data_IF_367677085057
#
_entry.id   IF_367677085057
#
_cell.length_a   1.000
_cell.length_b   1.000
_cell.length_c   1.000
_cell.angle_alpha   90.00
_cell.angle_beta   90.00
_cell.angle_gamma   90.00
#
_symmetry.space_group_name_H-M   'P 1'
#
loop_
_entity.id
_entity.type
_entity.pdbx_description
1 polymer ?
#
# COMPACT_ATOMS: atom_id res chain seq x y z
N UNK A 1 -9.00 -6.02 12.66
CA UNK A 1 -9.31 -6.19 11.03
C UNK A 1 -8.93 -7.14 9.96
N UNK A 2 -7.34 -6.50 9.77
CA UNK A 2 -6.66 -7.69 9.25
C UNK A 2 -5.48 -8.74 10.03
N UNK A 3 -5.99 -9.45 9.75
CA UNK A 3 -4.98 -10.37 10.59
C UNK A 3 -3.97 -11.80 9.98
N UNK A 4 -3.03 -11.51 10.16
CA UNK A 4 -1.83 -12.63 9.63
C UNK A 4 -1.50 -13.04 10.50
N UNK A 5 -1.28 -14.90 10.34
CA UNK A 5 -0.50 -15.71 11.64
C UNK A 5 0.29 -16.47 11.14
N UNK A 6 1.62 -16.78 11.58
CA UNK A 6 2.58 -17.33 11.43
C UNK A 6 2.58 -17.75 9.26
N UNK A 7 2.66 -16.92 8.79
CA UNK A 7 2.82 -16.74 7.01
C UNK A 7 3.88 -17.25 7.06
N UNK A 8 4.33 -17.95 5.74
CA UNK A 8 5.18 -18.69 5.44
C UNK A 8 5.23 -18.62 4.04
N UNK A 9 6.08 -18.44 3.44
CA UNK A 9 5.93 -18.20 1.59
C UNK A 9 7.46 -18.10 1.10
N UNK A 10 7.29 -19.38 0.06
CA UNK A 10 8.90 -19.77 -0.42
C UNK A 10 8.53 -19.52 -1.92
N UNK A 11 9.79 -19.31 -2.84
CA UNK A 11 9.62 -19.17 -4.49
C UNK A 11 10.99 -20.15 -4.35
N UNK A 12 10.62 -21.26 -5.20
CA UNK A 12 11.36 -22.59 -5.31
C UNK A 12 11.81 -23.16 -3.95
N UNK A 13 13.24 -22.76 -3.71
CA UNK A 13 13.94 -23.03 -2.30
C UNK A 13 14.26 -22.25 -1.74
N UNK A 14 13.51 -20.51 -1.76
CA UNK A 14 14.31 -19.26 -1.22
C UNK A 14 12.98 -19.48 -0.51
N UNK A 15 13.38 -19.18 0.93
CA UNK A 15 11.78 -18.96 2.10
C UNK A 15 11.47 -17.20 2.33
N UNK A 16 11.25 -16.66 1.42
CA UNK A 16 10.77 -15.09 1.46
C UNK A 16 10.33 -15.04 2.62
N UNK A 17 9.16 -15.84 3.54
CA UNK A 17 8.88 -15.50 4.38
C UNK A 17 8.83 -16.55 5.76
N UNK A 18 9.13 -16.19 6.76
CA UNK A 18 9.68 -17.08 7.56
C UNK A 18 8.43 -17.29 9.02
N UNK A 19 7.72 -17.30 9.08
CA UNK A 19 6.25 -17.32 10.15
C UNK A 19 5.83 -15.89 10.70
N UNK A 20 5.67 -15.50 9.91
CA UNK A 20 5.08 -13.31 9.61
C UNK A 20 4.12 -13.56 10.12
N UNK A 21 3.91 -12.70 11.30
CA UNK A 21 2.32 -12.58 12.16
C UNK A 21 2.14 -11.09 12.23
N UNK A 22 1.11 -10.10 11.89
CA UNK A 22 0.64 -8.81 12.09
C UNK A 22 -0.78 -9.21 12.00
N UNK A 23 -1.09 -7.78 13.02
CA UNK A 23 -2.43 -7.23 12.89
C UNK A 23 -2.35 -5.86 12.38
N UNK A 24 -3.78 -5.33 11.66
CA UNK A 24 -4.16 -4.23 11.20
C UNK A 24 -5.37 -3.88 11.90
N UNK A 25 -5.82 -3.04 12.72
CA UNK A 25 -7.07 -2.57 13.27
C UNK A 25 -7.64 -1.57 12.16
N UNK A 26 -9.37 -1.58 12.52
CA UNK A 26 -9.96 -0.48 11.50
C UNK A 26 -9.32 0.89 11.87
N UNK A 27 -9.35 1.45 10.50
CA UNK A 27 -9.16 2.97 10.22
C UNK A 27 -6.97 3.18 10.58
N UNK A 28 -6.56 2.50 11.02
CA UNK A 28 -5.09 2.33 11.28
C UNK A 28 -4.37 2.53 10.03
N UNK A 29 -3.60 3.60 9.90
CA UNK A 29 -2.23 2.97 9.34
C UNK A 29 -1.29 2.39 10.05
N UNK A 30 -0.87 1.34 9.39
CA UNK A 30 0.13 0.67 9.79
C UNK A 30 0.86 0.42 8.34
N UNK A 31 2.97 0.59 8.95
CA UNK A 31 3.83 0.27 7.93
C UNK A 31 4.61 -0.52 8.00
N UNK A 32 4.92 -1.25 7.20
CA UNK A 32 5.91 -2.01 7.30
C UNK A 32 7.20 -1.81 6.39
N UNK A 33 8.38 -1.41 7.47
CA UNK A 33 10.15 -1.37 7.12
C UNK A 33 10.90 -2.52 7.06
N UNK A 34 11.62 -2.25 6.20
CA UNK A 34 13.06 -3.28 5.87
C UNK A 34 13.66 -3.13 4.92
N UNK A 35 14.90 -3.79 5.08
CA UNK A 35 15.24 -3.35 3.73
C UNK A 35 14.85 -4.27 2.43
N UNK A 36 15.52 -4.12 1.04
CA UNK A 36 15.18 -4.70 -0.16
C UNK A 36 15.85 -6.50 0.30
N UNK A 37 14.54 -6.91 -0.31
CA UNK A 37 14.56 -8.65 -0.26
C UNK A 37 14.39 -8.79 1.30
N UNK A 38 13.36 -8.35 2.03
CA UNK A 38 13.20 -8.28 3.30
C UNK A 38 11.78 -9.28 3.52
N UNK A 39 11.27 -9.11 2.49
CA UNK A 39 10.05 -9.80 2.32
C UNK A 39 8.25 -8.92 2.00
N UNK A 40 8.84 -7.72 1.81
CA UNK A 40 7.50 -6.87 2.12
C UNK A 40 6.13 -7.04 1.30
N UNK A 41 7.04 -6.70 -0.11
CA UNK A 41 5.65 -7.11 -1.59
C UNK A 41 5.73 -8.51 -1.40
N UNK A 42 6.43 -9.13 -1.15
CA UNK A 42 6.14 -10.90 -1.02
C UNK A 42 4.78 -11.41 0.28
N UNK A 43 4.73 -10.37 1.56
CA UNK A 43 3.58 -9.94 2.14
C UNK A 43 2.43 -9.63 1.30
N UNK A 44 2.26 -8.55 0.75
CA UNK A 44 1.24 -7.96 0.07
C UNK A 44 0.60 -8.74 -1.06
N UNK A 45 1.55 -9.22 -1.61
CA UNK A 45 1.35 -9.93 -2.73
C UNK A 45 0.64 -11.53 -2.23
N UNK A 46 0.85 -11.87 -0.98
CA UNK A 46 0.28 -13.17 -0.17
C UNK A 46 -0.70 -12.79 0.28
N UNK A 47 -1.72 -11.24 1.30
CA UNK A 47 -2.54 -11.09 1.16
C UNK A 47 -3.58 -10.56 0.18
N UNK A 48 -3.00 -10.05 -1.14
CA UNK A 48 -3.93 -9.61 -2.44
C UNK A 48 -4.21 -11.04 -3.15
N UNK A 49 -3.58 -12.05 -2.84
CA UNK A 49 -3.93 -13.39 -3.55
C UNK A 49 -3.03 -13.63 -4.77
N UNK A 50 -2.35 -12.79 -4.85
CA UNK A 50 -1.11 -12.81 -6.39
C UNK A 50 -0.33 -14.11 -6.09
N UNK A 51 -0.06 -14.47 -4.56
CA UNK A 51 0.94 -15.42 -3.94
C UNK A 51 0.51 -16.41 -3.54
N UNK A 52 0.36 -17.97 -3.18
CA UNK A 52 -0.27 -18.88 -2.41
C UNK A 52 0.79 -19.03 -1.31
N UNK A 53 0.66 -18.81 -0.03
CA UNK A 53 1.20 -18.96 1.15
C UNK A 53 1.79 -20.95 1.24
N UNK A 54 2.34 -21.43 1.45
CA UNK A 54 3.24 -22.79 2.18
C UNK A 54 2.53 -22.73 3.04
N UNK A 55 2.16 -22.00 4.28
CA UNK A 55 1.43 -22.63 5.73
C UNK A 55 1.17 -21.32 6.13
N UNK A 56 0.31 -21.48 7.15
CA UNK A 56 0.42 -19.93 8.21
C UNK A 56 -1.13 -19.38 7.59
N UNK A 57 -1.84 -18.53 7.80
CA UNK A 57 -3.23 -17.96 7.81
C UNK A 57 -3.41 -16.50 7.51
N UNK A 58 -4.46 -16.50 7.14
CA UNK A 58 -4.32 -14.72 6.55
C UNK A 58 -6.40 -14.55 7.09
N UNK A 59 -6.82 -14.01 7.95
CA UNK A 59 -8.32 -13.60 7.92
C UNK A 59 -8.36 -11.95 8.17
N UNK A 60 -9.55 -11.65 7.16
CA UNK A 60 -9.95 -10.55 7.36
C UNK A 60 -11.24 -10.48 7.68
N UNK A 61 -11.75 -9.49 8.77
CA UNK A 61 -13.13 -9.35 9.41
C UNK A 61 -13.07 -10.02 9.77
N UNK A 62 -12.69 -10.83 10.61
CA UNK A 62 -12.69 -12.44 11.18
C UNK A 62 -13.28 -13.07 10.71
N UNK A 63 -12.82 -13.30 9.37
CA UNK A 63 -13.17 -14.33 8.19
C UNK A 63 -11.85 -14.82 7.34
N UNK A 64 -11.73 -15.93 7.47
CA UNK A 64 -10.72 -16.80 6.26
C UNK A 64 -10.38 -15.63 4.98
N UNK A 65 -9.46 -15.31 4.64
CA UNK A 65 -9.05 -14.68 3.54
C UNK A 65 -9.52 -15.30 2.34
N UNK A 66 -10.21 -14.94 1.07
CA UNK A 66 -10.62 -16.33 0.03
C UNK A 66 -8.92 -16.02 -0.73
N UNK A 67 -9.06 -17.38 -1.75
CA UNK A 67 -7.81 -17.07 -1.84
C UNK A 67 -7.36 -16.79 -4.10
N UNK A 68 -8.70 -16.15 -4.43
CA UNK A 68 -8.86 -15.58 -5.56
C UNK A 68 -8.43 -14.13 -5.56
N UNK A 69 -7.55 -13.52 -6.05
CA UNK A 69 -8.00 -12.22 -6.01
C UNK A 69 -9.04 -11.20 -6.13
N UNK A 70 -10.05 -11.32 -7.02
CA UNK A 70 -11.27 -10.97 -7.20
C UNK A 70 -12.32 -11.16 -6.18
N UNK A 71 -12.27 -12.45 -5.28
CA UNK A 71 -12.80 -12.48 -3.99
C UNK A 71 -12.89 -11.87 -3.22
N UNK A 72 -10.74 -11.58 -3.08
CA UNK A 72 -10.35 -10.77 -2.28
C UNK A 72 -10.61 -8.96 -2.20
N UNK A 73 -10.44 -8.89 -3.19
CA UNK A 73 -11.12 -7.08 -3.86
C UNK A 73 -12.83 -7.23 -3.49
N UNK A 74 -13.48 -8.38 -3.83
CA UNK A 74 -14.76 -8.13 -3.27
C UNK A 74 -14.89 -8.29 -1.77
N UNK A 75 -13.96 -8.62 -0.88
CA UNK A 75 -14.06 -8.36 0.37
C UNK A 75 -13.63 -7.05 1.49
N UNK A 76 -13.12 -6.44 0.25
CA UNK A 76 -13.18 -5.11 0.91
C UNK A 76 -11.40 -4.66 0.78
N UNK A 77 -10.75 -5.65 0.59
CA UNK A 77 -8.83 -4.94 0.39
C UNK A 77 -8.53 -4.96 -1.11
N UNK A 78 -8.51 -3.19 -1.50
CA UNK A 78 -7.55 -3.18 -2.73
C UNK A 78 -5.80 -3.02 -2.65
N UNK A 79 -5.47 -3.35 -3.31
CA UNK A 79 -3.96 -3.12 -4.03
C UNK A 79 -3.49 -2.27 -5.11
N UNK A 80 -2.46 -1.18 -4.22
CA UNK A 80 -1.74 -0.45 -5.15
C UNK A 80 -0.14 -0.96 -5.43
N UNK A 81 0.20 -1.70 -6.16
CA UNK A 81 1.22 -2.57 -6.18
C UNK A 81 2.42 -1.71 -6.87
N UNK A 82 3.50 -1.81 -6.61
CA UNK A 82 4.73 -1.25 -6.79
C UNK A 82 4.94 -1.44 -8.66
N UNK A 83 5.72 -0.33 -9.30
CA UNK A 83 5.80 -0.22 -10.24
C UNK A 83 4.57 0.55 -11.09
N UNK A 84 3.10 0.76 -10.33
CA UNK A 84 2.40 1.74 -11.26
C UNK A 84 0.93 0.64 -11.67
N UNK A 85 1.48 -0.06 -12.15
CA UNK A 85 0.63 -1.10 -13.12
C UNK A 85 -0.56 -0.62 -13.84
N UNK A 86 -0.23 0.65 -14.64
CA UNK A 86 -1.58 1.23 -15.38
C UNK A 86 -2.04 0.31 -16.13
N UNK A 87 -2.77 -0.08 -16.82
CA UNK A 87 -3.35 -0.11 -18.31
C UNK A 87 -3.26 0.77 -19.27
N UNK A 88 -1.54 1.06 -19.58
CA UNK A 88 -0.71 2.25 -20.16
C UNK A 88 -1.83 2.29 -21.60
N UNK A 89 -2.46 1.24 -22.06
CA UNK A 89 -3.03 1.65 -23.85
C UNK A 89 -4.58 2.16 -23.42
N UNK A 90 -4.88 2.27 -22.51
CA UNK A 90 -6.18 2.79 -21.78
C UNK A 90 -6.42 4.43 -21.82
N UNK A 91 -7.29 5.03 -21.67
CA UNK A 91 -7.09 6.66 -21.37
C UNK A 91 -7.50 6.76 -19.67
N UNK A 92 -7.02 7.58 -18.90
CA UNK A 92 -7.53 7.55 -17.73
C UNK A 92 -8.41 7.70 -17.05
N UNK A 93 -9.45 7.96 -17.35
CA UNK A 93 -10.98 7.59 -17.64
C UNK A 93 -11.05 6.24 -18.00
N UNK A 94 -10.50 5.26 -18.80
CA UNK A 94 -11.16 3.73 -18.61
C UNK A 94 -10.45 3.34 -17.39
N UNK A 95 -8.70 3.56 -17.18
CA UNK A 95 -8.28 3.39 -15.75
C UNK A 95 -8.85 3.15 -14.61
N UNK A 96 -9.64 4.44 -14.39
CA UNK A 96 -10.31 5.09 -13.35
C UNK A 96 -11.35 4.34 -13.05
N UNK A 97 -12.29 3.54 -13.96
CA UNK A 97 -13.53 2.91 -14.11
C UNK A 97 -13.14 1.07 -14.30
N UNK A 98 -11.74 1.14 -14.57
CA UNK A 98 -11.56 -0.57 -13.87
C UNK A 98 -11.07 -0.79 -13.20
N UNK A 99 -11.14 0.19 -11.83
CA UNK A 99 -10.65 0.49 -10.45
C UNK A 99 -12.10 -0.02 -9.72
N UNK A 100 -13.34 0.48 -10.30
CA UNK A 100 -14.84 0.03 -9.98
C UNK A 100 -15.27 -1.15 -10.96
N UNK A 101 -14.84 -1.80 -11.76
CA UNK A 101 -15.38 -3.47 -12.44
C UNK A 101 -16.07 -4.34 -11.58
N UNK A 102 -15.31 -4.30 -10.21
CA UNK A 102 -16.51 -5.27 -9.76
C UNK A 102 -17.89 -4.93 -9.19
N UNK A 103 -17.94 -3.04 -9.09
CA UNK A 103 -19.04 -2.51 -7.83
C UNK A 103 -20.59 -2.34 -9.39
N UNK A 104 -21.35 -2.53 -8.43
CA UNK A 104 -22.46 -2.12 -9.43
C UNK A 104 -23.43 -1.12 -9.28
N UNK A 105 -22.59 0.11 -7.71
CA UNK A 105 -23.84 0.83 -7.34
C UNK A 105 -23.32 2.57 -7.96
N UNK A 106 -23.84 2.69 -9.23
CA UNK A 106 -23.49 3.71 -10.14
C UNK A 106 -23.43 5.22 -9.19
N UNK A 107 -24.28 5.55 -8.10
CA UNK A 107 -23.81 6.46 -7.92
C UNK A 107 -22.74 7.09 -6.77
N UNK A 108 -22.71 5.85 -6.15
CA UNK A 108 -21.67 5.69 -4.99
C UNK A 108 -20.17 6.24 -6.00
N UNK A 109 -20.14 5.07 -7.41
CA UNK A 109 -18.99 5.06 -8.66
C UNK A 109 -19.29 6.71 -8.79
N UNK A 110 -19.99 7.41 -9.10
CA UNK A 110 -20.00 8.63 -9.37
C UNK A 110 -18.87 9.59 -8.35
N UNK A 111 -19.54 9.52 -7.29
CA UNK A 111 -19.08 10.21 -6.10
C UNK A 111 -17.86 10.11 -6.09
N UNK A 112 -17.00 8.79 -6.52
CA UNK A 112 -15.90 8.09 -5.64
C UNK A 112 -14.78 9.00 -6.74
N UNK A 113 -15.68 9.10 -8.31
CA UNK A 113 -14.83 9.74 -9.40
C UNK A 113 -14.06 11.22 -8.97
N UNK A 114 -15.55 12.11 -8.54
CA UNK A 114 -15.18 13.50 -8.58
C UNK A 114 -14.39 13.53 -7.86
N UNK A 115 -14.47 12.68 -5.83
CA UNK A 115 -13.63 12.55 -5.03
C UNK A 115 -12.18 12.87 -5.35
N UNK A 116 -11.89 11.20 -6.91
CA UNK A 116 -10.67 11.37 -7.17
C UNK A 116 -10.03 12.07 -8.36
N UNK A 117 -11.26 12.85 -8.70
CA UNK A 117 -10.79 14.67 -9.68
C UNK A 117 -10.25 15.65 -8.29
N UNK A 118 -10.98 15.47 -7.37
CA UNK A 118 -10.17 16.62 -6.34
C UNK A 118 -9.03 16.25 -5.79
N UNK A 119 -8.79 15.33 -5.59
CA UNK A 119 -7.30 14.86 -4.61
C UNK A 119 -6.26 14.71 -6.16
N UNK A 120 -6.82 14.63 -7.19
CA UNK A 120 -5.73 14.70 -8.71
C UNK A 120 -7.04 15.56 -9.55
N UNK A 121 -6.54 16.92 -9.48
CA UNK A 121 -6.85 17.39 -10.12
C UNK A 121 -6.29 17.58 -12.14
N UNK A 122 -5.32 16.88 -12.13
CA UNK A 122 -4.42 16.61 -13.24
C UNK A 122 -4.81 15.54 -13.79
N UNK A 123 -5.71 14.62 -13.17
CA UNK A 123 -6.20 13.31 -13.68
C UNK A 123 -7.54 13.52 -14.66
N UNK A 124 -8.62 14.65 -14.02
CA UNK A 124 -9.40 15.50 -14.55
C UNK A 124 -9.17 15.96 -15.90
N UNK A 125 -8.06 17.08 -16.17
CA UNK A 125 -7.67 17.46 -17.33
C UNK A 125 -6.97 16.63 -18.62
N UNK A 126 -6.33 15.55 -17.55
CA UNK A 126 -6.31 14.35 -19.11
C UNK A 126 -7.23 13.32 -18.83
N UNK A 127 -7.91 13.66 -18.55
CA UNK A 127 -9.25 12.51 -18.52
C UNK A 127 -9.56 11.76 -19.74
N UNK A 128 -8.83 12.10 -21.10
CA UNK A 128 -9.03 11.06 -22.45
C UNK A 128 -7.74 10.72 -22.84
N UNK A 129 -6.99 11.04 -22.23
CA UNK A 129 -5.41 10.94 -22.41
C UNK A 129 -4.99 9.13 -22.05
N UNK A 130 -4.24 8.41 -23.35
CA UNK A 130 -3.72 7.86 -22.80
C UNK A 130 -2.92 7.51 -21.38
N UNK A 131 -3.46 6.66 -20.27
CA UNK A 131 -2.44 6.31 -19.34
C UNK A 131 -0.65 6.53 -19.25
N UNK A 132 -0.87 5.94 -20.60
CA UNK A 132 1.16 5.25 -20.96
C UNK A 132 1.58 6.38 -21.23
N UNK A 133 1.19 7.87 -21.96
CA UNK A 133 1.39 9.21 -22.02
C UNK A 133 1.84 9.98 -20.62
N UNK A 134 1.12 9.51 -19.23
CA UNK A 134 1.54 10.95 -18.31
C UNK A 134 2.88 10.34 -17.67
N UNK A 135 3.25 11.44 -17.23
CA UNK A 135 4.86 11.47 -16.28
C UNK A 135 4.20 10.21 -15.27
N UNK A 136 5.16 10.08 -14.13
CA UNK A 136 5.78 9.16 -13.83
C UNK A 136 4.83 9.06 -12.37
N UNK A 137 4.57 10.66 -12.37
CA UNK A 137 3.97 10.70 -10.84
C UNK A 137 2.69 10.94 -11.25
N UNK A 138 2.29 11.59 -12.76
CA UNK A 138 0.65 11.07 -12.87
C UNK A 138 -0.01 9.99 -12.97
N UNK A 139 1.01 9.31 -13.29
CA UNK A 139 0.60 7.69 -13.41
C UNK A 139 0.21 6.79 -12.14
N UNK A 140 1.19 7.66 -11.21
CA UNK A 140 1.12 7.24 -9.70
C UNK A 140 0.16 7.51 -9.05
N UNK A 141 -0.49 8.79 -9.21
CA UNK A 141 -1.51 9.39 -8.52
C UNK A 141 -2.71 8.40 -9.35
N UNK A 142 -2.84 8.26 -10.69
CA UNK A 142 -3.92 7.26 -11.61
C UNK A 142 -3.87 5.94 -11.03
N UNK A 143 -2.85 5.23 -10.44
CA UNK A 143 -2.71 3.98 -9.58
C UNK A 143 -3.64 4.43 -8.47
N UNK A 144 -3.32 5.46 -7.18
CA UNK A 144 -4.02 5.64 -6.43
C UNK A 144 -5.66 5.95 -6.16
N UNK A 145 -5.80 6.67 -7.50
CA UNK A 145 -7.45 6.59 -7.99
C UNK A 145 -7.93 5.47 -8.26
N UNK A 146 -7.34 4.64 -8.77
CA UNK A 146 -7.92 3.24 -9.14
C UNK A 146 -8.28 2.73 -8.02
N UNK A 147 -7.40 2.61 -6.58
CA UNK A 147 -7.53 2.30 -5.38
C UNK A 147 -9.19 2.82 -5.19
N UNK A 148 -8.91 4.05 -4.99
CA UNK A 148 -10.27 4.72 -4.68
C UNK A 148 -11.34 4.34 -5.60
N UNK A 149 -11.61 4.50 -6.44
CA UNK A 149 -12.33 3.82 -7.13
C UNK A 149 -13.19 2.25 -6.87
N UNK A 150 -12.33 1.21 -6.36
CA UNK A 150 -12.31 -0.02 -5.85
C UNK A 150 -13.37 0.20 -4.38
N UNK A 151 -13.01 1.46 -3.63
CA UNK A 151 -13.71 1.69 -2.18
C UNK A 151 -13.31 0.40 -1.43
N UNK A 152 -12.14 0.08 -1.46
CA UNK A 152 -12.12 -1.12 -0.32
C UNK A 152 -11.98 -0.74 1.02
N UNK A 153 -12.02 -1.07 2.27
CA UNK A 153 -11.46 -0.82 3.28
C UNK A 153 -10.66 -1.04 3.69
N UNK A 154 -9.76 -1.94 3.22
CA UNK A 154 -8.49 -2.37 3.43
C UNK A 154 -7.74 -1.59 2.00
N UNK A 155 -6.48 -0.83 2.55
CA UNK A 155 -5.60 -0.41 1.09
C UNK A 155 -4.29 -1.22 1.59
N UNK A 156 -3.65 -1.69 0.68
CA UNK A 156 -2.78 -2.29 0.33
C UNK A 156 -1.69 -1.59 -0.28
N UNK A 157 -0.49 -0.88 0.03
CA UNK A 157 0.08 0.10 -0.44
C UNK A 157 1.91 -0.61 -0.67
N UNK A 158 2.19 -0.57 -1.92
CA UNK A 158 4.09 -1.24 -1.91
C UNK A 158 4.29 0.04 -2.50
N UNK A 159 5.21 0.52 -1.89
CA UNK A 159 6.29 1.53 -1.80
C UNK A 159 5.69 2.42 -3.55
N UNK A 160 4.90 2.90 -2.62
CA UNK A 160 4.27 4.52 -3.81
C UNK A 160 4.38 5.52 -3.46
N UNK A 161 5.77 5.51 -2.89
CA UNK A 161 6.70 6.89 -3.48
C UNK A 161 7.72 6.54 -4.14
N UNK A 162 8.46 5.13 -4.44
CA UNK A 162 9.49 5.10 -5.54
C UNK A 162 9.67 5.66 -6.79
N UNK A 163 10.87 6.43 -6.84
CA UNK A 163 11.23 6.54 -8.01
C UNK A 163 10.26 8.08 -8.54
N UNK A 164 10.09 9.00 -7.69
CA UNK A 164 9.14 10.06 -7.06
C UNK A 164 10.39 11.09 -6.73
N UNK A 165 9.86 12.23 -7.50
CA UNK A 165 10.70 13.46 -7.54
C UNK A 165 10.05 13.96 -5.39
N UNK A 166 11.28 14.99 -4.80
CA UNK A 166 10.99 14.83 -3.26
C UNK A 166 10.03 15.91 -3.07
N UNK A 167 9.04 16.46 -4.49
CA UNK A 167 7.91 17.11 -4.08
C UNK A 167 6.48 16.15 -4.27
N UNK A 168 7.29 15.06 -5.03
CA UNK A 168 5.82 14.39 -5.60
C UNK A 168 5.69 12.76 -4.03
N UNK A 169 6.85 13.53 -3.73
CA UNK A 169 6.83 11.44 -2.68
C UNK A 169 5.80 12.81 -1.19
N UNK A 170 6.36 14.36 -0.81
CA UNK A 170 5.23 14.47 -0.02
C UNK A 170 3.42 14.31 -0.49
N UNK A 171 3.44 14.51 -1.89
CA UNK A 171 2.06 14.76 -2.34
C UNK A 171 1.47 13.17 -2.11
N UNK A 172 2.22 11.77 -2.09
CA UNK A 172 1.78 10.81 -2.26
C UNK A 172 1.42 10.71 -0.62
N UNK A 173 2.32 11.13 0.71
CA UNK A 173 1.81 10.85 1.59
C UNK A 173 0.73 11.85 2.18
N UNK A 174 0.73 12.67 1.63
CA UNK A 174 -0.78 13.97 2.16
C UNK A 174 -1.94 12.79 1.74
N UNK A 175 -1.76 12.57 0.40
CA UNK A 175 -2.99 11.70 0.01
C UNK A 175 -3.11 9.80 0.87
N UNK A 176 -1.81 9.63 1.30
CA UNK A 176 -2.11 8.94 2.19
C UNK A 176 -3.11 9.15 3.65
N UNK A 177 -2.60 10.21 4.10
CA UNK A 177 -3.84 10.76 5.25
C UNK A 177 -5.03 11.18 4.93
N UNK A 178 -5.19 11.57 3.76
CA UNK A 178 -6.45 12.22 2.93
C UNK A 178 -6.94 10.35 2.66
N UNK A 179 -6.30 9.14 2.28
CA UNK A 179 -7.77 7.93 2.81
C UNK A 179 -7.52 7.55 4.18
N UNK A 180 -6.85 7.95 4.78
CA UNK A 180 -7.34 7.97 6.41
C UNK A 180 -8.51 8.89 6.87
N UNK A 181 -8.57 10.10 6.11
CA UNK A 181 -9.38 11.05 6.39
C UNK A 181 -11.25 10.62 6.06
N UNK A 182 -11.03 9.53 5.02
CA UNK A 182 -11.93 8.81 4.64
C UNK A 182 -12.24 7.44 4.98
N UNK A 183 -11.89 7.43 6.55
CA UNK A 183 -11.74 6.02 7.13
C UNK A 183 -11.82 5.32 6.39
N UNK A 184 -10.23 5.06 5.57
CA UNK A 184 -9.77 3.81 4.97
C UNK A 184 -8.43 3.08 5.95
N UNK A 185 -8.27 1.39 6.12
CA UNK A 185 -7.36 1.16 6.49
C UNK A 185 -6.24 1.14 6.06
N UNK A 186 -5.12 1.43 6.40
CA UNK A 186 -4.03 1.15 5.50
C UNK A 186 -2.89 0.43 5.75
N UNK A 187 -2.46 -0.87 4.26
CA UNK A 187 -0.96 -1.29 5.26
C UNK A 187 -0.01 -0.60 4.19
N UNK A 188 0.61 0.09 5.02
CA UNK A 188 2.06 0.68 3.97
C UNK A 188 3.30 -0.08 3.90
N UNK A 189 3.74 -0.62 2.84
CA UNK A 189 5.18 -0.81 2.96
C UNK A 189 6.20 0.27 1.73
N UNK A 190 6.76 0.70 2.68
CA UNK A 190 7.78 1.80 2.12
C UNK A 190 9.08 1.34 2.74
N UNK A 191 10.13 2.31 1.45
CA UNK A 191 11.26 2.08 1.41
C UNK A 191 12.09 3.40 2.19
N UNK A 192 11.12 4.54 2.21
CA UNK A 192 11.30 5.89 3.07
C UNK A 192 10.72 5.38 4.52
N UNK A 193 11.52 4.71 5.08
CA UNK A 193 11.14 4.63 6.76
C UNK A 193 10.87 5.81 7.52
N UNK A 194 11.67 7.15 7.33
CA UNK A 194 11.29 7.94 7.90
C UNK A 194 9.64 9.00 7.62
N UNK A 195 9.19 8.56 6.58
CA UNK A 195 8.29 9.27 6.31
C UNK A 195 6.94 8.32 6.61
N UNK A 196 7.49 7.22 5.98
CA UNK A 196 6.47 6.38 6.79
C UNK A 196 6.11 6.16 7.96
N UNK A 197 6.90 6.37 9.14
CA UNK A 197 6.90 5.97 10.57
C UNK A 197 6.30 7.22 10.67
N UNK A 198 6.30 8.43 10.02
CA UNK A 198 5.66 9.89 10.15
C UNK A 198 4.23 9.75 10.18
N UNK A 199 3.41 8.79 9.32
CA UNK A 199 2.26 9.57 8.70
C UNK A 199 1.09 7.53 9.51
N UNK A 200 2.11 6.96 9.94
CA UNK A 200 1.91 5.48 10.88
C UNK A 200 1.35 5.61 11.75
N UNK A 201 0.58 4.71 12.41
CA UNK A 201 -0.07 4.65 14.10
C UNK A 201 0.79 3.52 14.58
N UNK A 202 0.91 2.33 13.78
CA UNK A 202 1.81 1.55 14.48
C UNK A 202 2.93 1.02 13.25
N UNK A 203 3.97 0.10 13.38
CA UNK A 203 5.25 -0.31 12.74
C UNK A 203 5.48 -1.95 13.17
N UNK A 204 5.71 -2.52 11.57
CA UNK A 204 6.19 -3.70 12.05
C UNK A 204 7.76 -3.82 11.18
N UNK A 205 9.34 -4.39 12.01
CA UNK A 205 10.20 -4.06 11.10
C UNK A 205 10.61 -5.55 10.72
N UNK A 206 10.34 -5.85 9.62
CA UNK A 206 10.56 -7.03 8.39
C UNK A 206 11.99 -7.64 8.21
N UNK A 207 12.64 -8.14 8.75
CA UNK A 207 14.09 -8.64 8.16
C UNK A 207 14.55 -10.17 7.79
N UNK A 208 15.09 -10.26 6.49
CA UNK A 208 15.05 -11.55 6.03
C UNK A 208 13.69 -12.67 6.32
N UNK A 209 12.67 -12.18 5.89
CA UNK A 209 11.26 -12.67 6.17
C UNK A 209 10.82 -12.82 7.63
N UNK A 210 11.24 -12.25 8.51
CA UNK A 210 10.48 -12.37 10.06
C UNK A 210 10.62 -10.82 10.41
N UNK A 211 9.25 -10.69 11.35
CA UNK A 211 9.39 -9.43 12.01
C UNK A 211 10.31 -9.16 13.24
N UNK A 212 11.19 -8.80 13.23
CA UNK A 212 12.43 -8.40 14.36
C UNK A 212 11.98 -7.29 15.77
N UNK A 213 10.89 -6.46 14.96
CA UNK A 213 10.28 -5.63 15.99
C UNK A 213 9.34 -4.81 15.70
N UNK A 214 8.06 -4.36 16.73
CA UNK A 214 6.93 -4.17 16.63
C UNK A 214 6.24 -2.79 17.28
N UNK A 215 5.59 -2.06 17.52
CA UNK A 215 4.87 -1.69 18.11
C UNK A 215 4.37 -0.18 17.87
N UNK A 216 4.00 0.76 18.65
CA UNK A 216 3.84 2.30 17.90
C UNK A 216 4.63 3.14 17.37
N UNK A 217 4.29 3.28 16.39
CA UNK A 217 5.12 4.54 15.12
C UNK A 217 6.18 5.27 15.65
N UNK A 218 6.17 5.97 16.89
CA UNK A 218 6.55 6.54 17.73
C UNK A 218 7.99 5.75 18.28
N UNK A 219 7.22 4.66 18.54
CA UNK A 219 8.50 4.05 19.74
C UNK A 219 9.22 3.19 19.04
N UNK A 220 8.94 2.88 17.14
CA UNK A 220 9.74 2.14 16.38
C UNK A 220 10.76 3.13 15.86
N UNK A 221 10.58 4.71 15.46
CA UNK A 221 10.91 5.79 15.18
C UNK A 221 12.36 6.22 16.09
N UNK A 222 11.81 5.77 16.88
CA UNK A 222 12.92 6.18 18.42
C UNK A 222 14.02 5.10 18.50
N UNK A 223 13.50 4.01 18.12
CA UNK A 223 14.34 2.84 18.64
C UNK A 223 15.75 3.40 17.84
N UNK A 224 17.32 3.10 18.81
CA UNK A 224 18.29 3.51 17.99
C UNK A 224 18.84 2.38 16.76
N UNK A 225 18.25 0.95 16.95
CA UNK A 225 18.97 0.67 15.58
C UNK A 225 17.80 0.50 14.81
N UNK A 226 16.57 0.96 14.37
CA UNK A 226 15.97 1.20 13.39
C UNK A 226 16.80 2.48 12.90
N UNK A 227 16.82 3.61 13.91
CA UNK A 227 17.29 5.06 13.29
C UNK A 227 18.77 4.53 12.76
N UNK A 228 19.57 3.95 13.48
CA UNK A 228 21.03 3.25 12.90
C UNK A 228 20.56 2.75 11.10
N UNK A 229 19.80 1.60 11.25
CA UNK A 229 19.44 1.28 9.80
C UNK A 229 18.99 1.41 8.80
N UNK A 230 17.68 2.52 9.14
CA UNK A 230 16.83 2.70 8.26
C UNK A 230 16.77 4.49 8.11
N UNK A 231 16.91 5.20 9.05
CA UNK A 231 16.73 6.41 9.31
C UNK A 231 17.96 7.13 9.01
N UNK A 232 19.04 6.65 8.73
CA UNK A 232 20.51 7.33 8.71
C UNK A 232 20.76 8.62 9.79
N UNK A 233 22.11 8.48 9.81
CA UNK A 233 22.48 9.43 11.42
C UNK A 233 22.08 10.48 10.47
N UNK A 234 21.20 11.47 11.49
CA UNK A 234 21.05 12.96 10.95
C UNK A 234 22.67 13.50 10.81
N UNK A 235 23.24 13.90 9.60
CA UNK A 235 24.29 14.49 9.27
C UNK A 235 23.88 16.14 9.95
N UNK A 236 24.97 16.15 10.70
CA UNK A 236 24.65 17.71 11.84
C UNK A 236 25.05 18.69 10.79
N UNK A 237 24.08 19.26 9.85
CA UNK A 237 24.18 20.34 9.38
C UNK A 237 24.14 21.40 10.32
N UNK A 238 25.69 22.05 10.96
CA UNK A 238 26.15 22.39 11.92
C UNK A 238 27.42 23.43 11.46
N UNK A 239 27.45 24.37 11.19
CA UNK A 239 28.66 24.87 10.37
C UNK A 239 28.75 26.08 10.02
#
# INVERSE_FOLDING_TARGET
MLKVSDLHVSYGGIRALKGVSLEVNQGEIVTIIGANGAGKSTLLNAISGFLKPGSGSISFRDRALPRRPDRIVKAGICHVPEGRLIFANLTVEDNLHMGSFLRNDKAAMAADLERVFTLFPRLQERIKQSAGTLSGGEQQMLAMGRALMTNGDLVLMDEPSLGLAPLLVQTVFDIIEEFRSLGKTILLVEQNAYKALDVADRAYVLEQGRITLEGPACDVKANPAVRAAYLGTESKAGG
#
